data_IF_965801034111
#
_entry.id   IF_965801034111
#
_cell.length_a   1.000
_cell.length_b   1.000
_cell.length_c   1.000
_cell.angle_alpha   90.00
_cell.angle_beta   90.00
_cell.angle_gamma   90.00
#
_symmetry.space_group_name_H-M   'P 1'
#
loop_
_entity.id
_entity.type
_entity.pdbx_description
1 polymer ?
#
# COMPACT_ATOMS: atom_id res chain seq x y z
N UNK A 1 -3.95 -35.94 24.63
CA UNK A 1 -3.82 -35.85 23.54
C UNK A 1 -2.99 -35.43 22.57
N UNK A 2 -1.78 -36.08 22.16
CA UNK A 2 -0.40 -36.14 21.41
C UNK A 2 -0.24 -34.87 20.45
N UNK A 3 0.13 -33.49 20.42
CA UNK A 3 -0.06 -33.03 19.75
C UNK A 3 1.36 -33.20 18.39
N UNK A 4 1.07 -33.17 17.69
CA UNK A 4 1.91 -33.14 16.45
C UNK A 4 2.66 -31.62 16.49
N UNK A 5 3.82 -31.31 16.87
CA UNK A 5 4.26 -30.08 17.52
C UNK A 5 4.82 -29.39 16.63
N UNK A 6 4.72 -29.89 15.31
CA UNK A 6 5.50 -29.45 14.03
C UNK A 6 4.33 -28.14 13.13
N UNK A 7 3.14 -28.90 13.25
CA UNK A 7 2.68 -28.72 11.79
C UNK A 7 1.21 -28.17 12.37
N UNK A 8 0.64 -27.64 13.71
CA UNK A 8 -0.51 -27.27 14.23
C UNK A 8 -1.08 -26.82 13.30
N UNK A 9 -1.06 -25.28 12.75
CA UNK A 9 -1.59 -24.61 11.74
C UNK A 9 -0.73 -24.33 10.45
N UNK A 10 0.23 -24.63 9.99
CA UNK A 10 1.12 -24.69 8.86
C UNK A 10 0.83 -26.09 7.57
N UNK A 11 -0.34 -25.50 7.10
CA UNK A 11 -0.46 -26.29 6.08
C UNK A 11 0.72 -27.28 4.58
N UNK A 12 1.57 -27.98 5.44
CA UNK A 12 2.48 -27.93 4.67
C UNK A 12 2.20 -29.47 3.63
N UNK A 13 1.08 -29.87 3.86
CA UNK A 13 0.66 -31.58 3.00
C UNK A 13 -0.55 -30.30 1.97
N UNK A 14 -0.66 -29.54 1.61
CA UNK A 14 -1.99 -28.73 0.43
C UNK A 14 -0.65 -28.27 -0.42
N UNK A 15 -1.28 -27.81 -1.59
CA UNK A 15 -0.52 -27.00 -2.98
C UNK A 15 -0.42 -25.35 -2.03
N UNK A 16 0.56 -25.38 -2.12
CA UNK A 16 1.13 -23.68 -1.62
C UNK A 16 -0.11 -22.77 -1.86
N UNK A 17 -1.21 -22.49 -3.20
CA UNK A 17 -1.95 -21.50 -2.96
C UNK A 17 -3.23 -21.51 -1.99
N UNK A 18 -3.40 -22.92 -2.15
CA UNK A 18 -4.15 -23.46 -1.17
C UNK A 18 -3.76 -23.33 0.49
N UNK A 19 -2.69 -23.73 0.86
CA UNK A 19 -1.83 -23.31 2.09
C UNK A 19 -2.30 -21.63 2.40
N UNK A 20 -1.84 -20.76 1.31
CA UNK A 20 -2.29 -19.46 2.04
C UNK A 20 -3.78 -19.51 2.06
N UNK A 21 -4.69 -19.35 1.50
CA UNK A 21 -6.02 -19.18 1.75
C UNK A 21 -6.54 -19.92 3.11
N UNK A 22 -6.18 -20.70 3.29
CA UNK A 22 -6.30 -21.64 4.31
C UNK A 22 -5.87 -21.27 5.42
N UNK A 23 -4.60 -20.48 5.87
CA UNK A 23 -3.71 -20.39 6.87
C UNK A 23 -4.65 -18.79 7.39
N UNK A 24 -5.03 -17.80 6.12
CA UNK A 24 -5.33 -16.40 6.51
C UNK A 24 -6.87 -16.92 7.31
N UNK A 25 -7.35 -17.92 6.36
CA UNK A 25 -8.99 -17.84 6.99
C UNK A 25 -9.11 -18.47 8.09
N UNK A 26 -7.81 -19.68 8.87
CA UNK A 26 -7.76 -20.02 10.03
C UNK A 26 -7.79 -19.04 10.93
N UNK A 27 -6.54 -17.52 10.35
CA UNK A 27 -6.68 -16.59 11.76
C UNK A 27 -8.20 -16.26 11.80
N UNK A 28 -8.71 -15.71 10.54
CA UNK A 28 -10.22 -15.07 10.73
C UNK A 28 -11.07 -16.01 11.91
N UNK A 29 -10.46 -17.20 11.58
CA UNK A 29 -11.87 -18.29 12.64
C UNK A 29 -11.76 -18.24 14.03
N UNK A 30 -10.11 -17.82 13.71
CA UNK A 30 -9.42 -17.67 15.25
C UNK A 30 -10.02 -15.99 15.75
N UNK A 31 -10.09 -15.70 14.90
CA UNK A 31 -10.81 -13.85 15.79
C UNK A 31 -11.97 -14.47 15.94
N UNK A 32 -12.84 -14.73 15.28
CA UNK A 32 -14.15 -15.20 15.70
C UNK A 32 -14.62 -16.10 16.52
N UNK A 33 -13.45 -16.95 17.13
CA UNK A 33 -14.00 -18.01 17.87
C UNK A 33 -13.30 -17.33 18.99
N UNK A 34 -12.52 -16.50 19.14
CA UNK A 34 -11.68 -15.68 20.56
C UNK A 34 -12.45 -14.34 20.55
N UNK A 35 -13.46 -13.42 19.70
CA UNK A 35 -13.63 -12.57 19.58
C UNK A 35 -14.44 -11.57 20.92
N UNK A 36 -15.17 -12.39 21.73
CA UNK A 36 -15.07 -11.88 23.02
C UNK A 36 -13.56 -11.70 24.57
N UNK A 37 -12.74 -12.22 24.22
CA UNK A 37 -11.31 -12.17 24.63
C UNK A 37 -10.54 -10.86 23.68
N UNK A 38 -10.55 -10.62 22.32
CA UNK A 38 -10.02 -9.75 21.35
C UNK A 38 -8.71 -10.26 21.24
N UNK A 39 -7.97 -11.40 21.97
CA UNK A 39 -6.83 -11.69 21.78
C UNK A 39 -6.58 -13.50 21.31
N UNK A 40 -5.80 -13.79 20.96
CA UNK A 40 -5.25 -15.35 20.99
C UNK A 40 -4.04 -15.45 20.44
N UNK A 41 -3.39 -16.68 20.62
CA UNK A 41 -2.30 -17.36 20.38
C UNK A 41 -2.06 -18.31 19.02
N UNK A 42 -1.63 -17.77 18.34
CA UNK A 42 -1.23 -18.49 17.10
C UNK A 42 0.46 -18.91 16.81
N UNK A 43 0.17 -19.81 16.10
CA UNK A 43 1.69 -20.60 16.09
C UNK A 43 1.50 -20.70 14.47
N UNK A 44 3.11 -20.62 13.63
CA UNK A 44 2.99 -20.70 12.12
C UNK A 44 4.74 -21.93 12.44
N UNK A 45 4.31 -22.94 12.09
CA UNK A 45 5.60 -23.49 12.59
C UNK A 45 5.74 -23.25 14.16
N UNK A 46 7.37 -23.01 14.40
CA UNK A 46 7.91 -22.84 15.87
C UNK A 46 8.08 -21.15 16.07
N UNK A 47 7.35 -20.48 14.92
CA UNK A 47 7.15 -18.95 15.52
C UNK A 47 5.64 -19.09 16.24
N UNK A 48 5.70 -18.88 17.55
CA UNK A 48 4.79 -18.05 18.21
C UNK A 48 4.56 -16.76 17.79
N UNK A 49 3.22 -16.33 17.75
CA UNK A 49 2.58 -14.76 17.38
C UNK A 49 1.17 -14.78 18.07
N UNK A 50 1.24 -13.12 18.59
CA UNK A 50 0.24 -12.78 19.31
C UNK A 50 -1.05 -12.33 18.52
N UNK A 51 -2.11 -12.68 18.29
CA UNK A 51 -3.30 -11.82 17.41
C UNK A 51 -3.76 -11.47 18.11
N UNK A 52 -4.19 -9.80 17.54
CA UNK A 52 -4.97 -9.00 18.79
C UNK A 52 -5.74 -8.21 17.72
N UNK A 53 -7.19 -8.34 17.96
CA UNK A 53 -8.17 -7.63 17.21
C UNK A 53 -9.25 -7.03 18.39
N UNK A 54 -9.00 -6.54 19.25
CA UNK A 54 -9.60 -5.52 20.41
C UNK A 54 -9.15 -4.00 20.07
N UNK A 55 -9.56 -2.83 20.15
CA UNK A 55 -9.18 -1.88 20.06
C UNK A 55 -8.29 -1.05 21.07
N UNK A 56 -8.57 -1.23 22.20
CA UNK A 56 -8.23 -0.74 23.76
C UNK A 56 -6.65 -1.88 23.68
N UNK A 57 -6.42 -3.47 23.07
CA UNK A 57 -5.09 -3.45 23.15
C UNK A 57 -4.43 -3.06 22.15
N UNK A 58 -4.96 -2.56 20.80
CA UNK A 58 -4.20 -2.24 19.51
C UNK A 58 -3.82 -0.66 19.51
N UNK A 59 -4.70 0.32 20.81
CA UNK A 59 -4.01 1.13 21.05
C UNK A 59 -2.53 0.95 21.82
N UNK A 60 -2.97 0.07 23.09
CA UNK A 60 -1.68 -0.26 23.88
C UNK A 60 -0.40 -0.72 22.85
N UNK A 61 -0.90 -1.60 22.33
CA UNK A 61 0.68 -2.25 21.20
C UNK A 61 1.07 -1.20 20.78
N UNK A 62 0.29 -0.55 19.56
CA UNK A 62 1.10 0.84 18.27
C UNK A 62 1.47 1.55 19.58
N UNK A 63 1.00 2.07 20.83
CA UNK A 63 1.80 3.08 21.54
C UNK A 63 3.43 2.71 22.09
N UNK A 64 3.35 1.61 22.16
CA UNK A 64 4.71 0.78 23.26
C UNK A 64 5.79 0.02 21.74
N UNK A 65 5.27 0.01 20.93
CA UNK A 65 5.83 -0.78 19.23
C UNK A 65 6.04 0.26 18.50
N UNK A 66 7.22 0.40 18.03
CA UNK A 66 7.66 0.84 16.92
C UNK A 66 7.95 -0.25 15.92
N UNK A 67 9.10 -1.06 16.98
CA UNK A 67 9.78 -2.12 15.77
C UNK A 67 8.91 -2.82 14.59
N UNK A 68 8.93 -3.10 13.59
CA UNK A 68 8.36 -3.95 12.31
C UNK A 68 8.68 -5.59 13.22
N UNK A 69 7.36 -6.09 12.50
CA UNK A 69 7.57 -7.63 12.71
C UNK A 69 8.81 -8.34 11.94
N UNK A 70 9.58 -9.25 12.66
CA UNK A 70 10.86 -9.87 11.71
C UNK A 70 10.59 -10.37 10.44
N UNK A 71 9.10 -11.10 9.40
CA UNK A 71 8.49 -10.92 8.46
C UNK A 71 9.27 -10.05 7.42
N UNK A 72 8.62 -8.46 7.92
CA UNK A 72 9.34 -7.55 6.95
C UNK A 72 10.32 -7.58 6.38
N UNK A 73 11.45 -8.43 6.88
CA UNK A 73 12.65 -8.59 6.22
C UNK A 73 12.35 -9.53 5.20
N UNK A 74 12.00 -10.02 4.63
CA UNK A 74 11.53 -10.64 3.52
C UNK A 74 11.14 -9.78 2.26
N UNK A 75 10.89 -8.33 2.23
CA UNK A 75 9.72 -7.90 1.47
C UNK A 75 11.59 -6.58 1.11
N UNK A 76 12.93 -6.89 2.14
CA UNK A 76 13.84 -6.07 1.85
C UNK A 76 14.64 -6.51 0.21
N UNK A 77 14.73 -7.89 0.15
CA UNK A 77 15.06 -7.44 -1.33
C UNK A 77 14.52 -7.21 -2.76
N UNK A 78 13.07 -6.38 -2.13
CA UNK A 78 12.39 -5.14 -2.81
C UNK A 78 12.06 -4.20 -2.46
N UNK A 79 12.03 -3.91 -1.88
CA UNK A 79 11.58 -2.62 -0.82
C UNK A 79 12.92 -1.80 0.06
N UNK A 80 13.89 -2.74 -0.09
CA UNK A 80 14.95 -2.15 0.61
C UNK A 80 14.41 -2.03 1.97
N UNK A 81 15.20 -1.20 2.35
CA UNK A 81 14.90 -0.67 3.77
C UNK A 81 14.34 1.02 3.88
N UNK A 82 13.64 1.06 3.07
CA UNK A 82 12.62 2.45 3.20
C UNK A 82 12.06 2.36 4.24
N UNK A 83 10.26 3.00 4.18
CA UNK A 83 10.43 3.86 5.18
C UNK A 83 8.59 2.59 5.81
N UNK A 84 8.68 1.71 4.75
CA UNK A 84 7.55 0.66 5.57
C UNK A 84 8.69 -0.52 6.12
N UNK A 85 9.56 -0.49 5.70
CA UNK A 85 10.54 -1.69 6.23
C UNK A 85 11.36 -1.43 7.17
N UNK A 86 12.00 -0.02 7.25
CA UNK A 86 12.95 0.14 8.74
C UNK A 86 12.43 0.88 9.78
N UNK A 87 13.39 0.97 10.64
CA UNK A 87 12.99 0.97 12.11
C UNK A 87 13.97 2.37 12.38
N UNK A 88 13.32 2.59 14.10
CA UNK A 88 14.91 3.42 15.31
C UNK A 88 14.82 4.84 13.86
N UNK A 89 15.73 5.34 14.35
CA UNK A 89 16.22 6.75 14.07
C UNK A 89 16.28 6.62 12.14
N UNK A 90 16.54 6.07 11.22
CA UNK A 90 16.50 5.85 10.06
C UNK A 90 14.69 5.95 9.53
N UNK A 91 14.28 5.13 10.32
CA UNK A 91 12.50 5.28 10.05
C UNK A 91 12.28 6.80 10.41
N UNK A 92 12.91 7.56 11.34
CA UNK A 92 11.84 8.68 12.12
C UNK A 92 12.72 9.95 11.05
N UNK A 93 13.91 9.88 10.58
CA UNK A 93 14.56 10.59 9.60
C UNK A 93 13.51 10.71 8.39
N UNK A 94 13.57 9.51 7.58
CA UNK A 94 12.43 9.12 6.52
C UNK A 94 11.61 9.93 7.01
N UNK A 95 10.97 9.73 7.53
CA UNK A 95 8.99 10.11 7.67
C UNK A 95 9.17 11.59 8.19
N UNK A 96 9.58 11.69 8.55
CA UNK A 96 10.30 13.66 8.50
C UNK A 96 10.24 14.26 7.66
N UNK A 97 11.12 13.89 6.92
CA UNK A 97 11.61 14.23 5.43
C UNK A 97 10.82 14.18 4.65
N UNK A 98 9.60 13.38 4.38
CA UNK A 98 8.66 12.75 3.31
C UNK A 98 7.28 13.20 3.60
N UNK A 99 6.74 13.58 4.97
CA UNK A 99 5.74 13.97 5.69
C UNK A 99 4.97 15.71 4.54
N UNK A 100 6.24 16.54 4.65
CA UNK A 100 5.49 17.65 3.61
C UNK A 100 5.09 17.64 2.37
N UNK A 101 5.57 16.50 1.88
CA UNK A 101 4.78 15.84 0.34
C UNK A 101 3.36 15.43 0.69
N UNK A 102 3.07 15.18 2.07
CA UNK A 102 1.26 14.69 2.13
C UNK A 102 0.75 15.81 2.78
N UNK A 103 0.54 16.92 2.49
CA UNK A 103 0.16 18.12 3.39
C UNK A 103 -1.04 18.22 2.35
N UNK A 104 -1.79 19.05 2.96
CA UNK A 104 -3.11 19.20 2.35
C UNK A 104 -3.20 19.50 1.22
N UNK A 105 -2.64 21.10 1.08
CA UNK A 105 -2.07 21.86 0.11
C UNK A 105 -1.56 21.49 -0.94
N UNK A 106 -1.00 20.35 -1.04
CA UNK A 106 -0.37 19.50 -2.13
C UNK A 106 -1.86 18.65 -2.54
N UNK A 107 -2.57 18.09 -1.86
CA UNK A 107 -3.76 16.93 -2.29
C UNK A 107 -4.50 17.65 -3.15
N UNK A 108 -5.21 19.27 -2.36
CA UNK A 108 -6.12 20.01 -3.59
C UNK A 108 -5.48 19.68 -5.13
N UNK A 109 -4.19 20.39 -5.16
CA UNK A 109 -3.40 20.11 -6.54
C UNK A 109 -3.82 18.61 -7.50
N UNK A 110 -3.81 17.50 -6.65
CA UNK A 110 -4.26 16.17 -7.05
C UNK A 110 -5.15 15.81 -7.51
N UNK A 111 -6.50 16.73 -7.03
CA UNK A 111 -8.15 16.15 -7.50
C UNK A 111 -8.14 16.40 -9.18
N UNK A 112 -7.27 17.37 -9.49
CA UNK A 112 -7.29 16.94 -11.01
C UNK A 112 -7.00 15.87 -11.77
N UNK A 113 -5.73 15.72 -11.72
CA UNK A 113 -5.15 14.61 -11.47
C UNK A 113 -6.57 12.93 -11.71
N UNK A 114 -6.80 13.31 -10.52
CA UNK A 114 -7.63 12.09 -9.82
C UNK A 114 -8.78 11.99 -10.97
N UNK A 115 -9.62 13.05 -11.01
CA UNK A 115 -10.79 13.65 -12.08
C UNK A 115 -10.19 12.32 -13.68
N UNK A 116 -8.93 12.97 -14.15
CA UNK A 116 -8.75 12.88 -15.62
C UNK A 116 -8.93 10.79 -15.23
N UNK A 117 -8.16 10.10 -14.84
CA UNK A 117 -7.56 8.94 -14.42
C UNK A 117 -8.81 8.18 -14.44
N UNK A 118 -10.11 9.15 -13.33
CA UNK A 118 -11.43 8.18 -12.87
C UNK A 118 -12.10 8.14 -14.29
N UNK A 119 -11.95 8.89 -15.13
CA UNK A 119 -12.56 9.51 -16.84
C UNK A 119 -12.13 8.37 -17.23
N UNK A 120 -10.89 8.19 -17.39
CA UNK A 120 -10.29 7.14 -18.27
C UNK A 120 -10.60 5.71 -17.80
N UNK A 121 -10.77 5.59 -16.51
CA UNK A 121 -11.41 4.50 -15.60
C UNK A 121 -12.83 4.26 -16.28
N UNK A 122 -13.47 4.71 -15.84
CA UNK A 122 -15.39 4.50 -16.30
C UNK A 122 -15.46 5.10 -18.09
N UNK A 123 -14.69 5.57 -19.07
CA UNK A 123 -14.78 4.97 -20.49
C UNK A 123 -14.50 3.57 -20.31
N UNK A 124 -13.14 3.19 -20.11
CA UNK A 124 -12.91 1.99 -20.22
C UNK A 124 -14.08 0.63 -19.64
N UNK A 125 -14.54 1.03 -18.43
CA UNK A 125 -15.88 0.02 -17.93
C UNK A 125 -16.78 0.29 -19.02
N UNK A 126 -17.33 1.34 -19.70
CA UNK A 126 -18.20 1.70 -21.00
C UNK A 126 -17.98 0.91 -21.85
N UNK A 127 -16.81 0.97 -22.43
CA UNK A 127 -16.41 -0.18 -23.84
C UNK A 127 -16.53 -1.51 -22.99
N UNK A 128 -15.64 -1.80 -22.49
CA UNK A 128 -15.54 -3.33 -21.85
C UNK A 128 -16.99 -3.85 -21.93
N UNK A 129 -17.93 -3.31 -21.52
CA UNK A 129 -19.40 -3.68 -21.06
C UNK A 129 -20.14 -4.55 -22.43
N UNK A 130 -19.48 -3.58 -23.65
CA UNK A 130 -20.30 -3.88 -25.14
C UNK A 130 -19.97 -5.23 -24.92
N UNK A 131 -18.31 -5.88 -24.81
CA UNK A 131 -17.65 -7.08 -25.30
C UNK A 131 -18.25 -7.97 -23.85
N UNK A 132 -18.72 -7.71 -22.71
CA UNK A 132 -19.27 -8.84 -21.71
C UNK A 132 -20.09 -8.72 -20.69
N UNK A 133 -20.69 -9.58 -20.13
CA UNK A 133 -21.28 -9.44 -19.61
C UNK A 133 -21.00 -9.12 -17.83
N UNK A 134 -19.95 -9.44 -17.78
CA UNK A 134 -19.29 -9.58 -16.10
C UNK A 134 -17.90 -9.17 -16.76
N UNK A 135 -17.05 -7.63 -15.64
CA UNK A 135 -16.03 -7.15 -15.88
C UNK A 135 -15.64 -7.43 -14.22
N UNK A 136 -13.91 -7.63 -14.33
CA UNK A 136 -12.82 -7.41 -13.25
C UNK A 136 -12.88 -6.15 -13.21
N UNK A 137 -12.90 -5.52 -12.35
CA UNK A 137 -12.86 -4.03 -11.44
C UNK A 137 -11.33 -4.06 -11.68
N UNK A 138 -10.35 -5.17 -10.92
CA UNK A 138 -9.41 -5.17 -10.29
C UNK A 138 -8.45 -4.07 -11.29
N UNK A 139 -8.22 -4.76 -12.54
CA UNK A 139 -6.67 -4.45 -13.09
C UNK A 139 -7.25 -3.08 -13.42
N UNK A 140 -8.51 -2.69 -13.95
CA UNK A 140 -8.89 -0.81 -13.85
C UNK A 140 -8.89 -0.41 -12.99
N UNK A 141 -8.69 -0.72 -12.04
CA UNK A 141 -8.69 -0.08 -10.56
C UNK A 141 -7.38 0.40 -10.16
N UNK A 142 -6.37 -0.89 -10.79
CA UNK A 142 -4.92 -1.20 -10.72
C UNK A 142 -4.24 0.32 -11.56
N UNK A 143 -4.75 0.25 -12.65
CA UNK A 143 -4.17 1.18 -13.67
C UNK A 143 -4.81 2.28 -13.44
N UNK A 144 -5.80 2.62 -12.94
CA UNK A 144 -6.50 4.10 -12.26
C UNK A 144 -5.46 4.49 -10.95
N UNK A 145 -5.37 4.00 -10.18
CA UNK A 145 -4.41 4.31 -9.01
C UNK A 145 -3.09 4.71 -9.41
N UNK A 146 -2.22 3.72 -10.16
CA UNK A 146 -0.83 3.89 -11.02
C UNK A 146 -0.92 5.28 -11.84
N UNK A 147 -1.64 5.43 -12.24
CA UNK A 147 -1.61 6.37 -13.45
C UNK A 147 -1.39 7.70 -12.33
N UNK A 148 -2.19 7.43 -11.45
CA UNK A 148 -2.69 9.31 -10.28
C UNK A 148 -1.53 9.22 -9.60
N UNK A 149 -0.72 7.70 -9.03
CA UNK A 149 0.29 8.07 -8.31
C UNK A 149 1.39 8.69 -8.87
N UNK A 150 1.86 7.71 -9.73
CA UNK A 150 3.06 8.57 -11.41
C UNK A 150 3.12 9.66 -11.41
N UNK A 151 1.76 10.34 -11.70
CA UNK A 151 1.92 11.79 -11.80
C UNK A 151 1.32 12.78 -10.60
N UNK A 152 0.94 12.84 -9.62
CA UNK A 152 0.55 13.17 -8.43
C UNK A 152 2.17 12.84 -7.59
N UNK A 153 2.77 11.92 -7.08
CA UNK A 153 3.54 11.45 -6.27
C UNK A 153 5.17 11.50 -6.95
N UNK A 154 5.39 11.28 -7.98
CA UNK A 154 6.22 10.65 -8.60
C UNK A 154 6.54 12.03 -9.95
N UNK A 155 5.55 12.39 -10.14
CA UNK A 155 5.72 13.77 -10.74
C UNK A 155 6.32 13.19 -12.72
N UNK A 156 6.14 12.44 -12.75
CA UNK A 156 5.91 11.43 -14.25
C UNK A 156 4.43 11.24 -14.94
N UNK A 157 4.47 11.46 -16.37
CA UNK A 157 3.20 11.19 -16.99
C UNK A 157 3.53 9.80 -16.89
N UNK A 158 2.31 9.13 -17.24
CA UNK A 158 1.56 7.91 -16.99
C UNK A 158 1.18 7.50 -18.65
N UNK A 159 1.02 8.38 -18.92
CA UNK A 159 0.66 8.52 -20.28
C UNK A 159 1.70 7.53 -21.83
N UNK A 160 2.89 8.40 -20.87
CA UNK A 160 3.75 7.89 -21.88
C UNK A 160 4.74 6.70 -21.92
N UNK A 161 4.42 6.20 -20.66
CA UNK A 161 4.65 4.93 -20.11
C UNK A 161 3.99 3.56 -20.10
N UNK A 162 3.01 3.35 -20.57
CA UNK A 162 1.89 2.39 -21.07
C UNK A 162 1.85 0.87 -20.75
N UNK A 163 3.38 1.25 -21.52
CA UNK A 163 3.41 -0.58 -22.18
C UNK A 163 4.45 -0.86 -20.81
N UNK A 164 4.97 -0.23 -19.84
CA UNK A 164 6.11 -0.32 -19.00
C UNK A 164 5.28 -0.57 -17.72
N UNK A 165 4.06 0.57 -17.62
CA UNK A 165 3.17 0.20 -16.79
C UNK A 165 2.43 -1.26 -16.29
N UNK A 166 2.20 -1.39 -17.64
CA UNK A 166 0.97 -3.12 -18.08
C UNK A 166 2.70 -4.14 -17.24
N UNK A 167 3.30 -3.73 -17.95
CA UNK A 167 4.59 -4.91 -17.19
C UNK A 167 5.20 -4.95 -15.61
N UNK A 168 4.83 -3.60 -15.16
CA UNK A 168 4.96 -3.13 -13.88
C UNK A 168 3.95 -4.04 -12.78
N UNK A 169 2.90 -3.72 -13.57
CA UNK A 169 1.57 -4.08 -12.44
C UNK A 169 1.72 -5.78 -12.32
N UNK A 170 1.98 -6.23 -13.81
CA UNK A 170 2.09 -8.19 -13.80
C UNK A 170 3.28 -8.39 -13.05
N UNK A 171 4.44 -7.37 -12.83
CA UNK A 171 5.07 -8.05 -11.82
C UNK A 171 5.24 -7.81 -10.52
N UNK A 172 4.26 -6.91 -9.99
CA UNK A 172 3.47 -6.40 -9.06
C UNK A 172 2.25 -7.47 -8.49
N UNK A 173 2.14 -8.03 -9.16
CA UNK A 173 0.81 -9.27 -8.81
C UNK A 173 1.45 -10.74 -8.49
N UNK A 174 2.61 -10.51 -9.71
CA UNK A 174 2.95 -11.86 -9.15
C UNK A 174 4.43 -11.53 -7.71
N UNK A 175 4.64 -10.78 -7.63
CA UNK A 175 5.32 -10.28 -6.13
C UNK A 175 4.64 -10.56 -5.07
N UNK A 176 3.63 -9.62 -4.94
CA UNK A 176 2.22 -9.88 -4.09
C UNK A 176 1.86 -10.96 -3.96
N UNK A 177 1.78 -11.92 -4.65
CA UNK A 177 1.50 -13.69 -4.74
C UNK A 177 2.99 -14.55 -4.13
N UNK A 178 3.96 -14.03 -4.30
CA UNK A 178 4.80 -15.03 -4.33
C UNK A 178 5.73 -14.38 -3.04
N UNK A 179 5.28 -13.53 -2.47
CA UNK A 179 5.49 -12.79 -0.80
C UNK A 179 4.59 -13.46 -0.31
N UNK A 180 3.39 -13.34 -0.37
CA UNK A 180 1.97 -13.91 0.57
C UNK A 180 2.29 -15.63 0.63
N UNK A 181 2.97 -16.21 -0.17
CA UNK A 181 3.06 -17.66 -0.15
C UNK A 181 4.67 -18.01 0.56
N UNK A 182 5.04 -16.93 0.82
CA UNK A 182 6.92 -16.88 1.79
C UNK A 182 6.24 -16.82 2.75
N UNK A 183 5.46 -15.44 3.31
CA UNK A 183 5.44 -15.07 4.60
C UNK A 183 4.63 -16.41 5.08
N UNK A 184 3.85 -17.11 4.37
CA UNK A 184 3.14 -18.21 5.20
C UNK A 184 3.55 -19.87 5.37
N UNK A 185 5.09 -19.74 4.84
CA UNK A 185 5.38 -21.01 4.55
C UNK A 185 6.83 -21.00 5.05
N UNK A 186 7.12 -21.08 6.71
CA UNK A 186 7.78 -20.98 7.46
C UNK A 186 9.23 -21.72 6.59
N UNK A 187 9.17 -22.95 6.23
CA UNK A 187 10.27 -23.12 5.51
C UNK A 187 10.74 -22.57 4.05
N UNK A 188 9.85 -21.78 3.42
CA UNK A 188 10.64 -21.03 2.43
C UNK A 188 11.28 -19.50 3.13
N UNK A 189 11.50 -19.79 4.41
CA UNK A 189 12.27 -17.86 5.30
C UNK A 189 13.57 -17.99 4.72
N UNK A 190 14.51 -19.48 4.58
CA UNK A 190 15.44 -18.94 4.41
C UNK A 190 15.80 -18.65 3.25
N UNK A 191 16.54 -18.00 2.61
CA UNK A 191 17.05 -17.35 1.15
C UNK A 191 17.38 -18.45 0.14
N UNK A 192 18.69 -19.34 1.05
CA UNK A 192 18.71 -20.51 0.33
C UNK A 192 18.08 -21.37 -0.30
N UNK A 193 16.87 -22.01 0.58
CA UNK A 193 15.75 -22.89 0.08
C UNK A 193 15.22 -22.01 -1.23
N UNK A 194 14.56 -20.69 -0.65
CA UNK A 194 13.40 -19.90 -1.34
C UNK A 194 13.82 -19.89 -3.09
N UNK A 195 15.29 -19.29 -2.97
CA UNK A 195 15.77 -18.67 -4.75
C UNK A 195 16.18 -20.19 -5.27
N UNK A 196 16.13 -21.39 -4.73
CA UNK A 196 15.97 -22.77 -5.53
C UNK A 196 14.64 -23.08 -5.77
N UNK A 197 13.76 -22.37 -5.30
CA UNK A 197 12.68 -23.45 -5.66
C UNK A 197 11.91 -22.30 -7.20
N UNK A 198 10.74 -22.75 -7.84
CA UNK A 198 10.11 -21.97 -9.24
C UNK A 198 9.59 -20.54 -8.44
N UNK A 199 9.05 -20.80 -6.88
CA UNK A 199 8.91 -19.43 -6.21
C UNK A 199 9.68 -18.17 -6.38
N UNK A 200 10.83 -18.66 -5.91
CA UNK A 200 11.45 -17.40 -5.49
C UNK A 200 12.77 -17.31 -6.81
N UNK A 201 12.59 -18.53 -8.11
CA UNK A 201 13.28 -17.46 -9.33
C UNK A 201 12.19 -16.43 -10.07
N UNK A 202 10.61 -17.15 -10.30
CA UNK A 202 9.84 -15.87 -10.33
C UNK A 202 9.55 -14.85 -9.40
N UNK A 203 9.76 -14.73 -8.27
CA UNK A 203 9.88 -13.46 -6.98
C UNK A 203 10.89 -12.69 -7.83
N UNK A 204 12.33 -13.44 -7.83
CA UNK A 204 13.71 -12.62 -8.14
C UNK A 204 13.44 -11.90 -9.44
N UNK A 205 12.92 -11.99 -10.51
CA UNK A 205 12.76 -12.04 -11.88
C UNK A 205 11.78 -10.92 -12.25
N UNK A 206 10.49 -11.03 -11.54
CA UNK A 206 10.01 -9.71 -10.92
C UNK A 206 10.37 -8.13 -10.16
N UNK A 207 10.87 -8.89 -8.89
CA UNK A 207 11.66 -7.81 -8.83
C UNK A 207 12.41 -6.86 -9.34
N UNK A 208 13.57 -7.57 -10.22
CA UNK A 208 14.45 -7.18 -10.91
C UNK A 208 13.35 -6.10 -11.84
N UNK A 209 12.07 -6.71 -12.44
CA UNK A 209 11.13 -5.81 -13.45
C UNK A 209 10.88 -4.47 -12.51
N UNK A 210 10.53 -4.91 -11.34
CA UNK A 210 9.89 -3.32 -10.75
C UNK A 210 11.34 -2.80 -10.32
N UNK A 211 12.34 -3.12 -9.83
CA UNK A 211 13.11 -2.26 -9.81
C UNK A 211 13.82 -1.43 -10.64
N UNK A 212 13.98 -2.02 -12.18
CA UNK A 212 14.13 -1.40 -13.72
C UNK A 212 12.84 -0.08 -13.93
N UNK A 213 11.97 -0.25 -13.45
CA UNK A 213 10.80 0.45 -13.65
C UNK A 213 11.08 1.93 -12.69
N UNK A 214 11.29 1.63 -11.37
CA UNK A 214 11.72 2.76 -10.24
C UNK A 214 12.96 2.98 -10.76
N UNK A 215 13.85 2.55 -11.14
CA UNK A 215 15.27 3.30 -11.77
C UNK A 215 14.73 4.26 -12.45
N UNK A 216 14.16 3.54 -13.82
CA UNK A 216 13.70 4.44 -14.99
C UNK A 216 12.67 5.70 -14.69
N UNK A 217 12.39 5.93 -13.82
CA UNK A 217 11.40 6.85 -12.85
C UNK A 217 12.17 7.90 -12.49
N UNK A 218 12.86 7.48 -11.58
CA UNK A 218 14.07 8.32 -10.57
C UNK A 218 15.01 9.07 -11.95
N UNK A 219 15.36 8.49 -12.72
CA UNK A 219 16.16 8.89 -14.24
C UNK A 219 15.70 10.17 -14.85
N UNK A 220 14.31 9.66 -14.82
CA UNK A 220 13.62 10.64 -15.80
C UNK A 220 13.21 11.73 -15.13
N UNK A 221 12.94 11.54 -13.99
CA UNK A 221 12.60 12.79 -13.23
C UNK A 221 13.71 13.73 -13.03
N UNK A 222 14.97 12.89 -12.59
CA UNK A 222 16.30 13.93 -12.57
C UNK A 222 16.47 14.76 -13.87
N UNK A 223 16.25 14.06 -14.57
CA UNK A 223 16.85 14.86 -15.98
C UNK A 223 15.63 16.09 -16.26
N UNK A 224 14.59 15.79 -15.93
CA UNK A 224 13.73 17.01 -16.37
C UNK A 224 13.97 18.09 -15.37
N UNK A 225 14.25 17.62 -13.68
CA UNK A 225 14.15 18.50 -12.49
C UNK A 225 16.00 19.35 -12.96
N UNK A 226 16.75 18.48 -13.60
CA UNK A 226 18.15 19.28 -14.00
C UNK A 226 17.43 20.45 -14.94
N UNK A 227 16.74 19.70 -16.04
CA UNK A 227 16.62 20.92 -17.37
C UNK A 227 15.60 21.96 -16.60
N UNK A 228 14.72 21.82 -16.15
CA UNK A 228 14.19 22.65 -15.29
C UNK A 228 15.24 23.64 -14.74
N UNK A 229 16.19 23.55 -14.02
CA UNK A 229 17.03 24.37 -12.94
C UNK A 229 18.04 25.00 -13.95
N UNK A 230 18.38 24.23 -14.97
CA UNK A 230 19.11 25.09 -16.19
C UNK A 230 18.09 26.14 -16.73
N UNK A 231 17.00 25.76 -17.13
CA UNK A 231 16.13 26.88 -17.85
C UNK A 231 15.75 28.06 -17.11
N UNK A 232 15.52 27.74 -15.64
CA UNK A 232 15.42 28.74 -14.35
C UNK A 232 17.08 29.65 -14.49
N UNK A 233 18.02 28.99 -14.36
CA UNK A 233 19.07 29.60 -14.14
C UNK A 233 19.00 30.79 -15.62
N UNK A 234 18.47 30.35 -17.01
CA UNK A 234 18.93 31.22 -17.98
C UNK A 234 17.61 32.16 -17.63
N UNK A 235 16.46 32.20 -17.60
CA UNK A 235 15.79 32.78 -17.11
C UNK A 235 15.70 33.92 -16.20
N UNK A 236 16.34 33.71 -15.03
CA UNK A 236 16.07 34.23 -14.02
C UNK A 236 17.47 35.35 -14.02
N UNK A 237 18.45 35.13 -14.86
CA UNK A 237 19.42 35.76 -15.75
C UNK A 237 18.65 36.90 -16.64
N UNK A 238 17.37 36.65 -17.01
CA UNK A 238 16.45 37.55 -18.10
C UNK A 238 15.52 38.20 -17.89
N UNK A 239 14.65 38.12 -16.56
CA UNK A 239 14.00 38.72 -15.80
C UNK A 239 13.91 38.17 -14.49
N UNK A 240 13.71 39.42 -13.70
CA UNK A 240 13.94 38.99 -12.13
C UNK A 240 12.00 38.97 -11.65
N UNK A 241 11.93 38.16 -12.28
CA UNK A 241 10.01 37.81 -11.70
C UNK A 241 10.13 36.43 -10.67
N UNK A 242 9.97 37.08 -9.30
CA UNK A 242 9.75 36.11 -8.23
C UNK A 242 9.03 34.62 -8.96
N UNK A 243 9.64 33.33 -8.80
CA UNK A 243 8.81 32.56 -9.57
C UNK A 243 8.04 31.78 -8.51
N UNK A 244 6.69 31.25 -8.77
CA UNK A 244 5.90 30.83 -8.03
C UNK A 244 6.68 29.57 -7.34
N UNK A 245 6.75 29.40 -5.82
CA UNK A 245 7.37 28.11 -5.67
C UNK A 245 6.25 27.17 -5.94
N UNK A 246 6.75 25.99 -6.99
CA UNK A 246 6.12 24.76 -6.89
C UNK A 246 5.68 24.20 -6.25
N UNK A 247 4.68 23.65 -5.76
CA UNK A 247 4.75 22.40 -4.48
C UNK A 247 5.88 21.22 -4.79
N UNK A 248 7.21 20.78 -3.96
CA UNK A 248 7.61 19.80 -4.93
C UNK A 248 7.13 18.27 -4.16
N UNK A 249 6.80 17.35 -5.19
CA UNK A 249 6.38 16.61 -5.22
C UNK A 249 6.99 15.43 -4.59
N UNK A 250 6.82 14.15 -3.89
CA UNK A 250 7.58 13.06 -2.93
C UNK A 250 8.98 12.98 -3.37
N UNK A 251 8.81 12.97 -5.16
CA UNK A 251 10.34 12.54 -5.48
C UNK A 251 10.80 13.08 -5.93
N UNK A 252 10.58 14.77 -6.23
CA UNK A 252 11.22 15.89 -5.49
C UNK A 252 12.06 16.34 -4.99
N UNK A 253 11.21 16.27 -3.55
CA UNK A 253 11.84 16.09 -2.26
C UNK A 253 12.94 15.07 -2.25
N UNK A 254 12.94 13.67 -2.87
CA UNK A 254 13.90 13.21 -1.99
C UNK A 254 15.13 13.31 -3.45
N UNK A 255 15.34 13.85 -4.87
CA UNK A 255 16.12 14.25 -5.81
C UNK A 255 16.90 15.47 -4.87
N UNK A 256 15.81 16.89 -4.38
CA UNK A 256 16.21 17.79 -3.82
C UNK A 256 16.94 17.47 -2.50
N UNK A 257 16.38 16.38 -1.56
CA UNK A 257 17.00 16.03 -0.41
C UNK A 257 18.85 15.31 -0.80
N UNK A 258 19.42 14.73 -1.86
CA UNK A 258 20.09 14.12 -2.39
C UNK A 258 20.86 15.32 -3.22
N UNK A 259 20.53 16.09 -3.84
CA UNK A 259 21.08 17.54 -4.05
C UNK A 259 22.16 18.32 -3.73
N UNK A 260 20.91 18.83 -2.80
CA UNK A 260 21.21 20.35 -1.95
C UNK A 260 21.33 19.87 -0.76
N UNK A 261 21.22 19.14 0.42
CA UNK A 261 20.72 18.90 1.58
C UNK A 261 22.29 17.98 1.93
N UNK A 262 22.11 16.59 1.47
CA UNK A 262 22.91 15.49 2.30
C UNK A 262 23.24 14.71 1.25
N UNK A 263 24.47 14.91 0.69
CA UNK A 263 25.29 14.28 -0.49
C UNK A 263 24.96 12.57 -0.33
N UNK A 264 25.65 12.26 0.72
CA UNK A 264 25.40 10.64 1.65
C UNK A 264 24.41 10.13 1.22
N UNK A 265 22.83 10.93 0.91
CA UNK A 265 21.84 10.43 0.51
C UNK A 265 22.16 9.67 -1.15
N UNK A 266 22.47 7.73 -0.63
CA UNK A 266 22.23 7.74 -2.28
C UNK A 266 21.76 7.27 -3.54
N UNK A 267 21.70 6.92 -4.53
CA UNK A 267 20.72 6.51 -5.35
C UNK A 267 19.68 5.22 -4.72
N UNK A 268 20.64 4.16 -3.88
CA UNK A 268 19.97 3.11 -3.15
C UNK A 268 19.05 3.78 -2.56
N UNK A 269 19.17 4.50 -1.56
CA UNK A 269 18.46 5.21 -0.54
C UNK A 269 17.29 5.90 -0.97
N UNK A 270 17.23 6.09 -2.94
CA UNK A 270 16.34 7.36 -3.65
C UNK A 270 15.35 5.92 -3.28
N UNK A 271 15.88 4.68 -4.41
CA UNK A 271 15.21 3.73 -4.41
C UNK A 271 14.45 2.67 -3.49
N UNK A 272 14.79 2.64 -2.73
CA UNK A 272 14.50 2.23 -1.71
C UNK A 272 12.49 2.82 -1.07
N UNK A 273 12.41 3.92 -1.01
CA UNK A 273 11.66 5.28 -0.99
C UNK A 273 10.28 4.70 -2.29
N UNK A 274 11.08 5.42 -3.15
CA UNK A 274 10.39 5.01 -4.65
C UNK A 274 9.66 3.16 -4.47
N UNK A 275 10.90 2.40 -4.42
CA UNK A 275 9.97 1.36 -4.87
C UNK A 275 8.78 1.25 -3.34
N UNK A 276 9.03 1.29 -2.31
CA UNK A 276 7.93 1.53 -1.12
C UNK A 276 6.55 2.93 -1.37
N UNK A 277 6.77 3.40 -2.08
CA UNK A 277 5.40 4.56 -2.38
C UNK A 277 4.89 4.13 -3.43
N UNK A 278 5.62 3.67 -4.49
CA UNK A 278 5.39 3.12 -5.86
C UNK A 278 4.19 2.06 -5.46
N UNK A 279 4.45 0.56 -4.88
CA UNK A 279 3.55 0.12 -3.98
C UNK A 279 2.77 0.28 -3.40
N UNK A 280 2.79 0.77 -2.28
CA UNK A 280 2.20 1.24 -1.28
C UNK A 280 0.96 1.93 -1.32
N UNK A 281 0.92 3.52 -2.21
CA UNK A 281 0.00 3.96 -2.85
C UNK A 281 -0.57 3.73 -3.53
N UNK A 282 -0.43 2.80 -4.62
CA UNK A 282 -1.07 2.44 -5.73
C UNK A 282 -2.37 0.88 -5.44
N UNK A 283 -1.63 -0.30 -5.04
CA UNK A 283 -1.61 -1.53 -4.62
C UNK A 283 -3.19 -1.55 -3.67
N UNK A 284 -2.87 -0.75 -2.63
CA UNK A 284 -3.66 -0.71 -1.51
C UNK A 284 -5.14 0.06 -1.97
N UNK A 285 -4.66 1.20 -2.65
CA UNK A 285 -5.91 1.89 -3.23
C UNK A 285 -6.66 1.39 -4.02
N UNK A 286 -6.22 0.67 -5.47
CA UNK A 286 -6.66 0.28 -6.00
C UNK A 286 -7.78 -0.91 -5.89
N UNK A 287 -7.38 -2.00 -4.84
CA UNK A 287 -8.20 -2.97 -3.78
C UNK A 287 -8.62 -1.99 -2.95
N UNK A 288 -8.81 -1.03 -2.64
CA UNK A 288 -10.05 -0.28 -1.81
C UNK A 288 -11.38 0.43 -2.93
N UNK A 289 -10.95 0.40 -4.13
CA UNK A 289 -11.52 1.08 -5.44
C UNK A 289 -12.41 -0.20 -5.91
N UNK A 290 -11.62 -1.56 -5.75
CA UNK A 290 -12.79 -2.63 -6.54
C UNK A 290 -13.78 -3.20 -5.61
N UNK A 291 -12.93 -3.17 -4.34
CA UNK A 291 -14.05 -3.75 -3.14
C UNK A 291 -15.14 -2.27 -2.61
N UNK A 292 -14.92 -1.20 -3.20
CA UNK A 292 -16.03 -0.65 -3.15
C UNK A 292 -16.89 -0.61 -4.02
N UNK A 293 -16.65 -0.80 -5.15
CA UNK A 293 -17.52 -1.44 -6.71
C UNK A 293 -17.91 -2.63 -6.23
N UNK A 294 -17.51 -3.60 -5.94
CA UNK A 294 -17.52 -5.07 -5.89
C UNK A 294 -19.22 -4.84 -4.37
N UNK A 295 -19.03 -4.16 -3.27
CA UNK A 295 -19.52 -4.15 -2.16
C UNK A 295 -21.06 -3.11 -2.69
N UNK A 296 -20.94 -2.01 -3.44
CA UNK A 296 -22.07 -0.75 -4.10
C UNK A 296 -22.37 -1.54 -4.73
N UNK A 297 -22.14 -2.53 -6.28
CA UNK A 297 -22.97 -3.41 -6.72
C UNK A 297 -23.72 -4.61 -6.56
N UNK A 298 -23.51 -5.20 -4.96
CA UNK A 298 -23.85 -6.05 -4.38
C UNK A 298 -25.33 -5.50 -3.64
N UNK A 299 -24.92 -4.00 -3.39
CA UNK A 299 -26.43 -3.56 -2.50
C UNK A 299 -26.93 -2.41 -3.10
N UNK A 300 -27.72 -2.69 -4.06
CA UNK A 300 -28.74 -1.14 -4.97
C UNK A 300 -29.18 -0.55 -4.03
N UNK A 301 -29.86 -0.90 -2.72
CA UNK A 301 -30.33 0.26 -2.10
C UNK A 301 -29.39 1.42 -2.06
N UNK A 302 -28.10 1.16 -1.39
CA UNK A 302 -27.25 1.45 -1.13
C UNK A 302 -26.72 2.18 -1.89
N UNK A 303 -26.07 1.84 -3.43
CA UNK A 303 -26.08 2.54 -4.54
C UNK A 303 -26.93 3.71 -4.75
N UNK A 304 -28.45 3.37 -4.87
CA UNK A 304 -29.65 4.73 -5.00
C UNK A 304 -29.36 6.00 -4.12
N UNK A 305 -28.55 5.41 -2.79
CA UNK A 305 -28.33 6.40 -1.55
C UNK A 305 -27.22 7.47 -2.01
N UNK A 306 -26.28 6.67 -2.46
CA UNK A 306 -25.27 7.38 -3.20
C UNK A 306 -25.37 7.80 -4.50
N UNK A 307 -26.21 8.07 -5.72
CA UNK A 307 -26.82 8.31 -6.30
C UNK A 307 -27.72 9.65 -5.93
N UNK A 308 -27.99 9.22 -5.39
CA UNK A 308 -29.08 10.45 -4.92
C UNK A 308 -28.17 11.87 -3.74
N UNK A 309 -27.26 11.50 -3.23
CA UNK A 309 -26.05 12.36 -2.57
C UNK A 309 -25.82 13.07 -3.50
N UNK A 310 -24.94 12.26 -4.81
CA UNK A 310 -23.96 12.86 -5.95
C UNK A 310 -24.87 13.71 -6.50
N UNK A 311 -26.17 13.00 -6.63
CA UNK A 311 -27.17 14.42 -7.66
C UNK A 311 -27.59 15.31 -6.55
N UNK A 312 -27.61 15.04 -5.34
CA UNK A 312 -27.69 16.44 -4.40
C UNK A 312 -26.50 17.46 -4.75
N UNK A 313 -25.29 17.04 -4.44
CA UNK A 313 -23.85 17.88 -4.31
C UNK A 313 -23.83 18.44 -5.77
N UNK A 314 -23.84 17.29 -6.80
CA UNK A 314 -23.46 18.27 -7.72
C UNK A 314 -24.65 18.84 -8.53
N UNK A 315 -25.68 18.64 -8.42
CA UNK A 315 -26.79 19.82 -9.08
C UNK A 315 -26.68 19.38 -10.72
N UNK A 316 -26.75 20.56 -11.34
CA UNK A 316 -26.59 21.15 -12.66
C UNK A 316 -24.97 20.76 -13.39
N UNK A 317 -23.91 20.30 -12.46
CA UNK A 317 -22.52 20.43 -13.03
C UNK A 317 -22.40 19.09 -12.93
N UNK A 318 -23.13 17.99 -13.15
CA UNK A 318 -22.79 16.60 -13.06
C UNK A 318 -21.70 15.73 -14.13
N UNK A 319 -21.12 16.71 -15.04
CA UNK A 319 -20.32 16.31 -15.64
C UNK A 319 -19.09 17.03 -15.90
N UNK A 320 -18.66 17.86 -15.01
CA UNK A 320 -17.35 19.10 -14.86
C UNK A 320 -16.68 17.70 -13.60
N UNK A 321 -15.80 18.92 -13.50
CA UNK A 321 -14.62 17.94 -12.54
C UNK A 321 -15.14 18.31 -10.95
N UNK A 322 -14.71 16.94 -10.35
CA UNK A 322 -15.17 16.96 -8.33
C UNK A 322 -14.46 17.90 -7.95
N UNK A 323 -14.88 19.18 -7.14
CA UNK A 323 -14.03 19.88 -6.50
C UNK A 323 -13.48 19.19 -5.06
N UNK A 324 -12.53 19.48 -4.57
CA UNK A 324 -12.40 19.43 -3.28
C UNK A 324 -13.48 20.18 -2.14
N UNK A 325 -14.07 20.82 -2.14
CA UNK A 325 -15.49 21.44 -2.20
C UNK A 325 -16.31 20.43 -1.91
N UNK A 326 -16.95 19.68 -2.88
CA UNK A 326 -17.65 18.87 -3.30
C UNK A 326 -17.35 17.19 -2.31
N UNK A 327 -15.85 16.96 -2.33
CA UNK A 327 -15.41 16.41 -1.11
C UNK A 327 -15.95 16.27 -0.16
N UNK A 328 -16.23 17.56 0.75
CA UNK A 328 -16.43 17.56 2.05
C UNK A 328 -17.88 17.58 2.47
N UNK A 329 -18.88 17.39 0.80
CA UNK A 329 -20.31 17.60 0.98
C UNK A 329 -20.59 15.45 1.07
N UNK A 330 -19.82 15.08 0.52
CA UNK A 330 -20.26 13.32 0.19
C UNK A 330 -19.73 12.56 1.41
N UNK A 331 -20.96 12.78 2.22
CA UNK A 331 -20.81 12.16 3.49
C UNK A 331 -21.21 10.92 3.68
N UNK A 332 -22.50 10.22 3.11
CA UNK A 332 -22.77 9.13 2.55
C UNK A 332 -21.78 8.10 2.23
N UNK A 333 -21.06 8.51 1.08
CA UNK A 333 -20.36 7.81 0.02
C UNK A 333 -19.01 7.28 0.45
N UNK A 334 -18.55 8.47 1.71
CA UNK A 334 -17.70 8.74 2.63
C UNK A 334 -17.81 7.27 3.88
N UNK A 335 -19.41 7.28 4.19
CA UNK A 335 -19.94 6.11 5.43
C UNK A 335 -19.21 4.76 4.55
N UNK A 336 -19.92 4.67 3.09
CA UNK A 336 -19.89 3.54 2.32
C UNK A 336 -18.46 2.71 2.06
N UNK A 337 -17.58 3.77 2.12
CA UNK A 337 -15.82 3.81 1.47
C UNK A 337 -15.84 3.37 3.16
N UNK A 338 -15.75 4.20 4.07
CA UNK A 338 -15.52 3.07 5.77
C UNK A 338 -15.65 1.88 6.29
N UNK A 339 -17.37 1.25 5.66
CA UNK A 339 -17.80 0.61 6.02
C UNK A 339 -17.13 -0.88 4.53
N UNK A 340 -17.01 -0.03 3.47
CA UNK A 340 -16.35 -1.27 2.50
C UNK A 340 -14.53 -1.50 3.42
N UNK A 341 -14.11 -0.51 3.74
CA UNK A 341 -12.43 -0.72 4.38
C UNK A 341 -12.79 -1.61 5.35
N UNK A 342 -13.92 -1.58 6.61
CA UNK A 342 -14.13 -2.18 7.78
C UNK A 342 -14.64 -4.03 7.22
N UNK A 343 -15.29 -3.78 6.37
CA UNK A 343 -15.39 -5.73 6.04
C UNK A 343 -14.03 -6.04 5.37
N UNK A 344 -13.68 -4.90 3.96
CA UNK A 344 -12.74 -5.27 2.91
C UNK A 344 -11.56 -4.61 2.95
N UNK A 345 -10.91 -4.66 4.16
CA UNK A 345 -9.44 -3.94 4.50
C UNK A 345 -8.46 -4.38 3.48
N UNK A 346 -8.18 -3.38 2.32
CA UNK A 346 -6.65 -3.27 1.64
C UNK A 346 -5.31 -4.02 2.29
N UNK A 347 -5.33 -3.96 3.78
CA UNK A 347 -4.29 -4.23 4.62
C UNK A 347 -4.82 -4.94 5.63
N UNK A 348 -5.17 -6.16 5.83
CA UNK A 348 -5.90 -7.17 6.96
C UNK A 348 -5.34 -7.42 8.25
N UNK A 349 -3.92 -7.30 7.67
CA UNK A 349 -3.51 -7.53 8.97
C UNK A 349 -1.70 -6.67 8.91
N UNK A 350 -1.44 -6.57 9.77
CA UNK A 350 -0.26 -5.79 10.53
C UNK A 350 0.92 -6.79 11.25
N UNK A 351 2.36 -6.26 11.44
CA UNK A 351 3.32 -7.04 12.32
C UNK A 351 3.91 -6.53 13.18
N UNK A 352 4.11 -6.71 14.47
CA UNK A 352 4.86 -5.68 15.28
C UNK A 352 5.89 -6.56 16.28
N UNK A 353 7.27 -5.82 16.81
CA UNK A 353 7.74 -6.67 17.43
C UNK A 353 7.95 -6.00 18.88
N UNK A 354 7.78 -6.69 20.17
CA UNK A 354 7.62 -6.58 21.31
C UNK A 354 8.77 -6.20 21.74
N UNK A 355 9.72 -5.13 22.23
CA UNK A 355 11.29 -4.83 22.55
C UNK A 355 11.20 -4.38 23.72
N UNK A 356 10.29 -3.46 24.53
CA UNK A 356 10.05 -3.58 25.91
C UNK A 356 9.08 -4.33 26.24
N UNK A 357 8.94 -4.56 27.62
CA UNK A 357 7.64 -5.37 28.10
C UNK A 357 6.80 -4.53 28.48
N UNK A 358 5.55 -4.75 28.25
CA UNK A 358 4.38 -3.86 28.92
C UNK A 358 3.45 -5.01 29.15
N UNK A 359 1.97 -4.02 29.90
CA UNK A 359 0.97 -4.85 30.49
C UNK A 359 -0.30 -4.53 29.80
N UNK A 360 -1.37 -5.79 28.93
CA UNK A 360 -2.32 -5.56 28.78
C UNK A 360 -3.29 -5.83 29.58
N UNK A 361 -4.62 -5.03 29.78
CA UNK A 361 -5.53 -5.14 31.14
C UNK A 361 -6.83 -6.21 30.27
N UNK A 362 -6.14 -7.38 30.23
CA UNK A 362 -6.98 -8.65 29.97
C UNK A 362 -7.26 -9.16 31.37
N UNK A 363 -8.45 -9.67 31.45
CA UNK A 363 -9.15 -10.38 32.81
C UNK A 363 -8.35 -11.76 33.37
N UNK A 364 -7.29 -12.08 32.92
CA UNK A 364 -6.14 -12.54 33.47
C UNK A 364 -5.16 -11.85 32.89
N UNK A 365 -4.30 -10.63 33.81
CA UNK A 365 -2.93 -10.58 33.33
C UNK A 365 -1.85 -10.93 32.70
N UNK A 366 -1.88 -10.20 31.32
CA UNK A 366 -0.47 -10.48 30.01
C UNK A 366 0.25 -10.16 30.53
N UNK A 367 1.64 -10.45 30.43
CA UNK A 367 3.04 -9.82 30.58
C UNK A 367 3.36 -10.90 29.08
N UNK A 368 3.68 -9.66 28.32
CA UNK A 368 4.39 -9.67 26.71
C UNK A 368 6.05 -10.14 27.04
N UNK A 369 6.79 -11.36 27.35
CA UNK A 369 8.06 -11.17 27.03
C UNK A 369 8.53 -11.11 25.44
N UNK A 370 9.06 -10.54 25.03
CA UNK A 370 9.75 -10.03 23.84
C UNK A 370 9.19 -11.06 22.83
N UNK A 371 7.61 -10.93 22.08
CA UNK A 371 6.74 -11.39 21.33
C UNK A 371 6.48 -11.32 19.83
N UNK A 372 5.89 -11.80 19.35
CA UNK A 372 5.40 -11.34 17.68
C UNK A 372 4.42 -10.71 17.85
N UNK A 373 3.58 -10.06 17.59
CA UNK A 373 2.22 -9.27 17.80
C UNK A 373 1.66 -9.42 16.07
N UNK A 374 0.58 -9.66 16.19
CA UNK A 374 0.05 -9.59 14.97
C UNK A 374 -1.13 -8.58 15.27
N UNK A 375 -1.22 -7.71 14.76
CA UNK A 375 -2.48 -6.94 14.67
C UNK A 375 -3.64 -7.55 13.46
N UNK A 376 -4.62 -7.89 13.48
CA UNK A 376 -5.79 -8.20 12.71
C UNK A 376 -6.86 -7.48 12.43
N UNK A 377 -6.97 -6.86 11.30
CA UNK A 377 -8.49 -6.15 10.97
C UNK A 377 -9.44 -6.81 10.57
N UNK A 378 -10.50 -7.37 11.63
CA UNK A 378 -11.44 -8.38 10.81
C UNK A 378 -12.81 -7.99 12.15
#
# INVERSE_FOLDING_TARGET
>A
MKSYLFLQHSCAFFPLPVCFTAVLQTRYALCKLFQAHGICRFYLGTLASVLIFKADYIETVMSNTLTKAPNYALLHSWLGTGLLTSTGPKWKKRRRMLTPAFHFRILDDFVHTINEHSRKMVARISKLREESEWLDVVPLSTSCALGVLLETVMGVSASQEKECCEDYVKAISVLTNEISIRIQSPWLYPDFTFYRTDHGRRYKDSVAAVHAFSTKIIQKRRREMLDERKKASITAAAEPGFPKKRLLTFLDILLHHSLDVDESFTDEDIGEEVDTFMFAGHDTTAMAIAWNCYLIALHPDVQKKVQEELDMVLGEHKTEDISTENLKDLKYLECVVKESQRLCPSVPMIGRTVTKPFTLEIPKYFQTPRCLIQIVFC
#
